data_IF_584281155518
#
_entry.id   IF_584281155518
#
_cell.length_a   1.000
_cell.length_b   1.000
_cell.length_c   1.000
_cell.angle_alpha   90.00
_cell.angle_beta   90.00
_cell.angle_gamma   90.00
#
_symmetry.space_group_name_H-M   'P 1'
#
loop_
_entity.id
_entity.type
_entity.pdbx_description
1 polymer ?
#
# COMPACT_ATOMS: atom_id res chain seq x y z
N UNK A 1 -1.42 -30.54 -13.29
CA UNK A 1 -1.98 -28.62 -13.69
C UNK A 1 -0.77 -27.64 -12.56
N UNK A 2 -0.17 -27.37 -13.73
CA UNK A 2 1.17 -26.60 -13.33
C UNK A 2 1.21 -25.17 -12.23
N UNK A 3 1.61 -26.07 -11.23
CA UNK A 3 1.72 -24.42 -10.19
C UNK A 3 2.53 -23.43 -10.44
N UNK A 4 1.96 -22.48 -11.05
CA UNK A 4 2.83 -21.67 -11.08
C UNK A 4 2.74 -20.24 -10.07
N UNK A 5 3.72 -20.70 -9.57
CA UNK A 5 4.32 -19.93 -8.09
C UNK A 5 4.97 -18.67 -8.50
N UNK A 6 4.71 -17.81 -8.72
CA UNK A 6 5.78 -16.34 -9.09
C UNK A 6 4.90 -15.27 -8.33
N UNK A 7 4.09 -15.10 -8.77
CA UNK A 7 3.34 -13.63 -8.15
C UNK A 7 2.11 -13.12 -8.36
N UNK A 8 0.85 -12.00 -8.56
CA UNK A 8 0.06 -11.63 -8.69
C UNK A 8 -0.32 -10.91 -10.13
N UNK A 9 0.44 -10.33 -10.66
CA UNK A 9 0.32 -9.68 -12.14
C UNK A 9 0.36 -11.10 -12.83
N UNK A 10 -0.37 -11.02 -14.19
CA UNK A 10 -0.21 -12.01 -15.07
C UNK A 10 -1.18 -11.23 -16.18
N UNK A 11 -1.25 -12.00 -17.41
CA UNK A 11 -2.24 -11.71 -18.36
C UNK A 11 -3.51 -11.61 -17.95
N UNK A 12 -3.92 -9.96 -18.45
CA UNK A 12 -5.06 -9.49 -18.56
C UNK A 12 -5.78 -9.24 -19.79
N UNK A 13 -7.19 -9.57 -19.92
CA UNK A 13 -7.84 -8.45 -20.76
C UNK A 13 -7.93 -7.37 -20.55
N UNK A 14 -7.62 -6.70 -21.91
CA UNK A 14 -7.03 -5.56 -22.15
C UNK A 14 -8.17 -4.34 -22.68
N UNK A 15 -9.29 -5.53 -23.34
CA UNK A 15 -10.89 -4.62 -23.52
C UNK A 15 -10.62 -3.86 -24.86
N UNK A 16 -10.04 -4.35 -26.30
CA UNK A 16 -9.78 -3.69 -26.80
C UNK A 16 -10.75 -2.98 -27.84
N UNK A 17 -11.63 -3.24 -27.08
CA UNK A 17 -13.45 -2.37 -27.83
C UNK A 17 -13.47 -1.65 -27.11
N UNK A 18 -13.26 -0.89 -25.53
CA UNK A 18 -13.45 -0.38 -24.86
C UNK A 18 -12.75 1.20 -24.96
N UNK A 19 -11.56 1.10 -25.71
CA UNK A 19 -11.22 2.51 -25.95
C UNK A 19 -10.64 3.37 -24.71
N UNK A 20 -10.30 2.68 -23.61
CA UNK A 20 -9.94 3.07 -21.95
C UNK A 20 -8.88 3.89 -22.21
N UNK A 21 -7.65 3.63 -23.21
CA UNK A 21 -6.56 4.69 -23.55
C UNK A 21 -7.01 5.84 -24.08
N UNK A 22 -8.40 6.41 -24.15
CA UNK A 22 -8.31 7.95 -25.21
C UNK A 22 -8.81 8.69 -23.54
N UNK A 23 -8.95 8.33 -22.11
CA UNK A 23 -9.69 8.67 -21.22
C UNK A 23 -7.78 8.76 -20.51
N UNK A 24 -7.16 9.75 -19.65
CA UNK A 24 -6.01 10.11 -19.21
C UNK A 24 -5.87 9.34 -17.90
N UNK A 25 -7.26 8.88 -17.09
CA UNK A 25 -7.64 8.06 -15.84
C UNK A 25 -7.98 6.66 -15.97
N UNK A 26 -8.50 6.44 -17.62
CA UNK A 26 -9.23 5.07 -18.17
C UNK A 26 -7.89 3.96 -17.77
N UNK A 27 -8.09 3.22 -17.79
CA UNK A 27 -7.91 1.52 -17.09
C UNK A 27 -8.31 0.61 -18.03
N UNK A 28 -7.67 -0.69 -18.43
CA UNK A 28 -8.74 -1.42 -18.96
C UNK A 28 -10.26 -2.20 -18.38
N UNK A 29 -10.68 -2.18 -18.85
CA UNK A 29 -12.03 -3.23 -17.98
C UNK A 29 -11.91 -4.07 -16.86
N UNK A 30 -10.52 -4.92 -16.83
CA UNK A 30 -10.39 -6.38 -16.43
C UNK A 30 -9.94 -5.31 -14.61
N UNK A 31 -9.49 -3.94 -14.82
CA UNK A 31 -8.72 -3.19 -13.04
C UNK A 31 -10.52 -2.47 -12.62
N UNK A 32 -11.34 -2.30 -14.13
CA UNK A 32 -12.75 -1.35 -13.20
C UNK A 32 -12.83 -2.22 -11.63
N UNK A 33 -13.11 -0.70 -10.87
CA UNK A 33 -13.58 -1.12 -9.67
C UNK A 33 -12.99 -1.88 -8.45
N UNK A 34 -11.46 -2.37 -8.93
CA UNK A 34 -10.63 -3.11 -7.79
C UNK A 34 -10.41 -1.76 -7.60
N UNK A 35 -10.38 -1.85 -5.45
CA UNK A 35 -9.59 -0.99 -5.21
C UNK A 35 -8.47 -2.03 -4.37
N UNK A 36 -7.59 -2.53 -4.83
CA UNK A 36 -6.50 -3.28 -4.32
C UNK A 36 -5.94 -3.53 -4.85
N UNK A 37 -5.72 -1.94 -5.93
CA UNK A 37 -4.49 -1.91 -7.25
C UNK A 37 -3.91 -0.87 -7.15
N UNK A 38 -2.70 -0.20 -7.52
CA UNK A 38 -1.92 1.17 -7.25
C UNK A 38 -2.10 1.57 -8.90
N UNK A 39 -2.64 2.47 -9.82
CA UNK A 39 -2.13 2.73 -10.63
C UNK A 39 -1.67 4.22 -11.47
N UNK A 40 -0.90 3.86 -12.57
CA UNK A 40 -0.82 5.09 -12.70
C UNK A 40 0.04 5.42 -14.25
N UNK A 41 -0.56 6.65 -14.77
CA UNK A 41 -0.49 6.43 -16.43
C UNK A 41 0.16 7.76 -16.97
N UNK A 42 1.22 7.07 -17.84
CA UNK A 42 2.21 8.53 -18.46
C UNK A 42 1.81 8.50 -20.03
N UNK A 43 1.69 9.43 -20.85
CA UNK A 43 1.48 9.79 -22.25
C UNK A 43 2.54 11.04 -22.59
N UNK A 44 2.86 10.13 -23.65
CA UNK A 44 3.50 10.75 -24.45
C UNK A 44 2.74 10.76 -26.16
N UNK A 45 3.21 11.75 -26.54
CA UNK A 45 2.41 12.09 -28.21
C UNK A 45 4.10 12.66 -29.18
N UNK A 46 4.15 12.04 -30.18
CA UNK A 46 5.02 12.08 -31.14
C UNK A 46 4.58 12.72 -32.50
N UNK A 47 4.94 13.40 -33.23
CA UNK A 47 4.17 14.32 -34.20
C UNK A 47 5.25 13.41 -35.52
N UNK A 48 5.19 12.94 -36.43
CA UNK A 48 5.70 12.65 -37.71
C UNK A 48 5.19 13.41 -38.61
N UNK A 49 6.60 13.44 -39.60
CA UNK A 49 6.70 14.12 -40.89
C UNK A 49 5.27 14.17 -41.54
N UNK A 50 4.45 15.07 -42.10
CA UNK A 50 3.28 14.43 -42.83
C UNK A 50 1.88 14.73 -41.78
N UNK A 51 2.03 15.07 -40.44
CA UNK A 51 0.91 15.77 -39.84
C UNK A 51 0.61 14.33 -39.10
N UNK A 52 1.15 13.00 -39.37
CA UNK A 52 0.75 11.60 -38.56
C UNK A 52 0.95 11.70 -37.29
N UNK A 53 0.66 12.30 -36.11
CA UNK A 53 0.72 11.61 -34.56
C UNK A 53 0.27 10.29 -34.27
N UNK A 54 1.82 9.80 -33.36
CA UNK A 54 1.70 8.73 -32.76
C UNK A 54 1.19 8.73 -30.98
N UNK A 55 0.53 8.56 -30.26
CA UNK A 55 0.48 8.46 -28.62
C UNK A 55 0.47 7.44 -28.27
N UNK A 56 1.64 7.59 -27.20
CA UNK A 56 2.05 5.87 -26.22
C UNK A 56 1.26 6.23 -24.87
N UNK A 57 0.48 5.42 -24.69
CA UNK A 57 0.10 5.58 -23.16
C UNK A 57 0.85 3.99 -22.54
N UNK A 58 1.50 4.77 -21.31
CA UNK A 58 2.10 3.49 -20.22
C UNK A 58 0.95 3.57 -19.16
N UNK A 59 0.73 2.32 -18.57
CA UNK A 59 -0.22 2.24 -17.52
C UNK A 59 0.35 1.27 -16.82
N UNK A 60 1.08 1.78 -15.76
CA UNK A 60 1.76 1.06 -14.62
C UNK A 60 0.44 0.86 -14.09
N UNK A 61 0.24 -0.93 -13.64
CA UNK A 61 -0.48 -1.48 -12.14
C UNK A 61 0.22 -1.96 -11.21
N UNK A 62 0.09 -1.68 -10.51
CA UNK A 62 0.95 -2.21 -9.09
C UNK A 62 0.39 -3.68 -8.12
N UNK A 63 0.13 -4.57 -7.73
CA UNK A 63 -0.44 -5.42 -7.18
C UNK A 63 -0.45 -5.56 -5.67
N UNK A 64 -0.73 -5.78 -4.57
CA UNK A 64 -1.09 -6.05 -2.99
C UNK A 64 0.53 -6.89 -3.20
N UNK A 65 0.90 -7.69 -3.75
CA UNK A 65 2.23 -8.60 -3.38
C UNK A 65 3.53 -7.41 -4.06
N UNK A 66 3.16 -6.02 -4.73
CA UNK A 66 4.23 -5.33 -5.50
C UNK A 66 4.74 -5.55 -7.02
N UNK A 67 4.17 -6.90 -6.86
CA UNK A 67 4.15 -6.94 -8.61
C UNK A 67 3.36 -6.49 -10.00
N UNK A 68 3.97 -6.32 -10.85
CA UNK A 68 3.61 -5.15 -11.73
C UNK A 68 3.01 -5.55 -13.06
N UNK A 69 1.43 -4.88 -13.71
CA UNK A 69 1.44 -5.42 -15.23
C UNK A 69 1.47 -3.94 -15.77
N UNK A 70 2.36 -4.19 -16.90
CA UNK A 70 2.24 -2.75 -17.18
C UNK A 70 1.99 -2.63 -18.80
N UNK A 71 0.81 -2.00 -19.55
CA UNK A 71 0.23 -1.52 -20.66
C UNK A 71 0.93 -0.80 -20.98
N UNK A 72 1.36 -1.09 -22.64
CA UNK A 72 1.76 0.26 -23.54
C UNK A 72 0.72 -0.21 -24.37
N UNK A 73 -0.33 1.14 -24.75
CA UNK A 73 -0.84 1.45 -26.13
C UNK A 73 -0.51 2.41 -26.98
N UNK A 74 0.07 1.95 -28.10
CA UNK A 74 -0.02 3.11 -29.18
C UNK A 74 -1.02 3.23 -30.29
N UNK A 75 -1.24 4.57 -30.24
CA UNK A 75 -2.78 4.89 -31.29
C UNK A 75 -2.33 6.08 -31.55
N UNK A 76 -3.16 6.76 -33.36
CA UNK A 76 -3.47 7.64 -33.71
C UNK A 76 -4.52 8.28 -32.78
N UNK A 77 -4.33 9.74 -32.52
CA UNK A 77 -5.25 10.06 -31.25
C UNK A 77 -6.39 10.84 -32.65
N UNK A 78 -6.29 10.27 -34.11
CA UNK A 78 -7.27 11.09 -34.96
C UNK A 78 -8.02 9.57 -34.96
N UNK A 79 -7.67 8.70 -35.17
CA UNK A 79 -8.07 7.25 -35.21
C UNK A 79 -7.81 6.33 -33.78
N UNK A 80 -8.23 6.54 -32.54
CA UNK A 80 -7.64 5.98 -31.29
C UNK A 80 -7.88 4.48 -31.38
N UNK A 81 -9.04 3.81 -32.64
CA UNK A 81 -9.47 2.64 -32.58
C UNK A 81 -8.59 1.41 -33.34
N UNK A 82 -7.50 2.68 -34.26
CA UNK A 82 -6.59 1.71 -34.61
C UNK A 82 -4.92 1.77 -33.59
N UNK A 83 -5.33 0.60 -32.52
CA UNK A 83 -4.22 0.73 -31.63
C UNK A 83 -4.02 -0.62 -31.46
N UNK A 84 -2.19 -0.18 -31.07
CA UNK A 84 -1.70 -1.74 -30.48
C UNK A 84 -1.26 -1.70 -29.56
N UNK A 85 -0.92 -2.81 -28.95
CA UNK A 85 -1.35 -3.13 -27.39
C UNK A 85 0.09 -4.23 -26.70
N UNK A 86 0.92 -3.63 -25.96
CA UNK A 86 1.85 -4.93 -25.52
C UNK A 86 1.55 -4.56 -23.87
N UNK A 87 1.66 -5.56 -23.36
CA UNK A 87 1.51 -6.05 -21.79
C UNK A 87 3.20 -6.85 -21.47
N UNK A 88 3.32 -6.55 -20.55
CA UNK A 88 4.87 -6.92 -19.70
C UNK A 88 4.52 -7.19 -18.15
N UNK A 89 4.64 -8.13 -17.48
CA UNK A 89 4.55 -8.10 -15.77
C UNK A 89 5.96 -8.53 -15.37
N UNK A 90 6.15 -7.97 -14.13
CA UNK A 90 7.26 -7.36 -13.71
C UNK A 90 7.38 -8.11 -12.29
N UNK A 91 7.92 -8.86 -11.64
CA UNK A 91 8.12 -10.05 -10.72
C UNK A 91 8.16 -8.42 -9.31
N UNK A 92 7.43 -8.65 -8.11
CA UNK A 92 7.71 -7.81 -7.01
C UNK A 92 9.42 -7.46 -6.82
N UNK A 93 9.36 -6.58 -5.54
CA UNK A 93 11.45 -6.01 -5.75
C UNK A 93 11.81 -7.19 -5.01
N UNK A 94 13.70 -7.26 -5.25
CA UNK A 94 13.93 -8.15 -4.99
C UNK A 94 14.01 -7.42 -3.31
N UNK A 95 14.13 -8.77 -2.41
CA UNK A 95 13.79 -8.52 -0.58
C UNK A 95 15.04 -7.24 0.18
N UNK A 96 14.77 -6.06 0.58
CA UNK A 96 15.55 -5.43 0.93
C UNK A 96 16.59 -5.45 1.88
N UNK A 97 17.60 -5.14 2.12
CA UNK A 97 18.68 -4.94 3.16
C UNK A 97 18.19 -4.41 3.98
N UNK A 98 19.06 -4.41 5.54
CA UNK A 98 18.70 -3.76 6.80
C UNK A 98 18.94 -2.36 6.36
N UNK A 99 20.41 -1.98 5.81
CA UNK A 99 20.59 -0.37 5.39
C UNK A 99 19.44 0.04 4.48
N UNK A 100 18.99 -0.21 3.77
CA UNK A 100 18.14 0.38 2.96
C UNK A 100 16.67 0.20 3.83
N UNK A 101 16.47 -1.01 4.22
CA UNK A 101 15.03 -0.56 5.32
C UNK A 101 15.35 0.53 6.57
N UNK A 102 16.85 0.62 6.74
CA UNK A 102 16.76 2.42 7.82
C UNK A 102 16.91 3.54 7.02
N UNK A 103 17.63 3.53 5.66
CA UNK A 103 17.30 4.56 5.05
C UNK A 103 15.90 4.73 4.88
N UNK A 104 15.31 4.34 4.58
CA UNK A 104 13.82 4.50 4.08
C UNK A 104 12.98 4.68 5.52
N UNK A 105 13.21 4.18 6.62
CA UNK A 105 12.54 4.22 7.97
C UNK A 105 13.46 6.34 8.16
N UNK A 106 14.48 6.34 7.68
CA UNK A 106 14.85 7.88 7.98
C UNK A 106 14.24 8.76 7.91
N UNK A 107 14.16 9.10 6.00
CA UNK A 107 13.34 9.48 5.03
C UNK A 107 11.92 9.85 5.47
N UNK A 108 11.08 8.57 5.44
CA UNK A 108 9.79 8.45 6.00
C UNK A 108 9.25 8.65 7.09
N UNK A 109 9.78 7.52 7.67
CA UNK A 109 9.09 6.81 9.13
C UNK A 109 9.29 7.57 9.93
N UNK A 110 10.26 8.78 10.20
CA UNK A 110 10.70 9.91 11.75
C UNK A 110 9.57 11.01 11.22
N UNK A 111 9.94 11.09 10.09
CA UNK A 111 8.88 12.28 9.78
C UNK A 111 7.80 12.18 10.22
N UNK A 112 6.73 10.62 9.65
CA UNK A 112 5.64 10.43 9.52
C UNK A 112 4.79 10.48 11.02
N UNK A 113 6.09 9.95 12.03
CA UNK A 113 5.81 9.44 13.61
C UNK A 113 5.84 11.25 14.29
N UNK A 114 6.50 11.98 13.58
CA UNK A 114 6.64 13.13 14.19
C UNK A 114 5.14 14.12 13.78
N UNK A 115 4.74 14.10 12.72
CA UNK A 115 3.74 14.29 11.85
C UNK A 115 2.25 14.02 12.92
N UNK A 116 2.30 12.37 12.88
CA UNK A 116 0.94 11.78 13.26
C UNK A 116 0.52 12.52 15.06
N UNK A 117 2.06 12.77 15.51
CA UNK A 117 2.38 12.77 16.98
C UNK A 117 1.43 14.25 17.25
N UNK A 118 2.15 15.41 16.06
CA UNK A 118 1.24 16.43 16.34
C UNK A 118 -0.28 16.38 16.26
N UNK A 119 -1.03 15.34 15.39
CA UNK A 119 -2.33 15.28 15.11
C UNK A 119 -2.91 14.76 16.14
N UNK A 120 -2.37 14.61 17.56
CA UNK A 120 -3.24 13.47 18.38
C UNK A 120 -4.41 14.50 19.21
N UNK A 121 -5.35 13.72 19.41
CA UNK A 121 -6.66 14.06 19.76
C UNK A 121 -7.27 15.35 18.44
N UNK A 122 -6.73 15.53 17.09
CA UNK A 122 -7.75 15.63 16.01
C UNK A 122 -7.99 14.67 15.39
N UNK A 123 -9.16 15.12 14.44
CA UNK A 123 -9.69 14.77 13.32
C UNK A 123 -9.03 15.09 11.99
N UNK A 124 -8.16 14.02 11.26
CA UNK A 124 -7.34 13.95 10.14
C UNK A 124 -8.02 13.51 9.41
N UNK A 125 -8.43 14.42 8.19
CA UNK A 125 -9.10 14.25 6.47
C UNK A 125 -10.27 14.28 7.09
N UNK A 126 -10.97 12.97 6.53
CA UNK A 126 -12.06 12.42 6.82
C UNK A 126 -12.51 11.60 8.12
N UNK A 127 -11.50 11.75 8.76
CA UNK A 127 -11.57 10.86 10.05
C UNK A 127 -11.36 9.32 9.93
N UNK A 128 -11.14 8.90 8.65
CA UNK A 128 -10.96 7.35 8.71
C UNK A 128 -9.45 6.81 8.46
N UNK A 129 -9.40 5.72 9.24
CA UNK A 129 -8.47 5.23 9.15
C UNK A 129 -7.20 5.28 7.98
N UNK A 130 -7.77 4.88 6.52
CA UNK A 130 -6.69 5.13 5.55
C UNK A 130 -6.45 7.28 5.18
N UNK A 131 -7.65 7.76 5.57
CA UNK A 131 -7.27 9.37 5.35
C UNK A 131 -6.25 9.56 6.76
N UNK A 132 -5.77 8.69 7.67
CA UNK A 132 -5.08 9.32 8.49
C UNK A 132 -3.37 8.90 7.60
N UNK A 133 -3.42 7.99 6.99
CA UNK A 133 -2.20 7.74 6.38
C UNK A 133 -2.04 8.74 5.04
N UNK A 134 -2.95 8.78 4.31
CA UNK A 134 -3.01 9.27 3.15
C UNK A 134 -2.29 11.04 3.31
N UNK A 135 -3.17 11.63 4.45
CA UNK A 135 -3.01 12.47 5.09
C UNK A 135 -1.08 13.32 5.48
N UNK A 136 -0.56 11.45 6.05
CA UNK A 136 0.51 11.57 6.15
C UNK A 136 1.58 12.15 5.09
N UNK A 137 1.29 10.96 4.27
CA UNK A 137 1.74 10.81 3.33
C UNK A 137 2.24 12.10 2.47
N UNK A 138 1.26 12.75 2.34
CA UNK A 138 1.17 14.14 1.49
C UNK A 138 2.27 14.69 1.01
N UNK A 139 3.04 14.81 2.21
CA UNK A 139 4.35 15.86 2.33
C UNK A 139 5.41 15.20 1.09
N UNK A 140 5.50 13.62 1.19
CA UNK A 140 6.26 12.72 0.52
C UNK A 140 5.84 13.03 -1.14
N UNK A 141 6.07 13.58 -1.72
CA UNK A 141 6.08 13.32 -3.08
C UNK A 141 6.50 12.40 -3.88
N UNK A 142 7.50 12.06 -3.15
CA UNK A 142 8.58 10.93 -3.68
C UNK A 142 7.75 9.14 -2.93
N UNK A 143 7.12 9.69 -1.93
CA UNK A 143 6.54 8.01 -1.60
C UNK A 143 5.62 7.07 -2.24
N UNK A 144 6.16 6.37 -2.39
CA UNK A 144 5.19 5.18 -3.04
C UNK A 144 3.45 5.53 -2.00
N UNK A 145 2.53 5.39 -2.66
CA UNK A 145 1.20 5.22 -2.08
C UNK A 145 0.85 4.10 -1.40
N UNK A 146 0.23 3.91 -1.07
CA UNK A 146 -0.95 2.35 -0.36
C UNK A 146 -1.41 1.81 -1.22
N UNK A 147 -1.33 0.42 -1.31
CA UNK A 147 -1.79 -0.02 -2.48
C UNK A 147 -3.16 -0.35 -1.93
N UNK A 148 -4.47 0.04 -1.97
CA UNK A 148 -5.76 -0.15 -1.37
C UNK A 148 -5.51 -0.38 -0.14
N UNK A 149 -6.48 -0.73 0.57
CA UNK A 149 -6.07 -0.93 2.34
C UNK A 149 -5.07 -1.70 2.78
N UNK A 150 -4.51 -2.87 1.99
CA UNK A 150 -3.52 -3.82 1.90
C UNK A 150 -2.15 -3.91 2.13
N UNK A 151 -1.56 -2.56 1.16
CA UNK A 151 0.14 -2.77 1.39
C UNK A 151 0.48 -1.49 1.57
N UNK A 152 1.81 -1.21 2.05
CA UNK A 152 1.86 -0.06 2.58
C UNK A 152 3.58 0.43 2.25
N UNK A 153 4.21 -0.91 2.03
CA UNK A 153 5.51 -0.46 1.22
C UNK A 153 6.18 -1.78 1.97
N UNK A 154 7.79 -2.03 2.13
CA UNK A 154 8.37 -2.87 2.33
C UNK A 154 7.65 -3.71 4.11
N UNK A 155 7.31 -5.49 3.76
CA UNK A 155 7.34 -5.71 5.01
C UNK A 155 8.40 -6.15 5.63
N UNK A 156 7.62 -5.36 7.40
CA UNK A 156 9.10 -5.52 8.10
C UNK A 156 8.63 -6.42 9.05
N UNK A 157 6.97 -6.80 9.32
CA UNK A 157 6.36 -7.88 10.32
C UNK A 157 5.11 -8.51 9.79
N UNK A 158 5.36 -10.05 10.05
CA UNK A 158 3.48 -9.91 9.56
C UNK A 158 3.71 -11.22 10.59
N UNK A 159 2.43 -11.27 11.08
CA UNK A 159 1.39 -12.69 11.67
C UNK A 159 0.55 -12.61 11.58
N UNK A 160 0.50 -13.81 11.79
CA UNK A 160 -1.16 -14.79 10.90
C UNK A 160 -1.86 -15.73 11.91
N UNK A 161 -2.65 -15.08 12.90
CA UNK A 161 -3.05 -15.83 14.07
C UNK A 161 -1.96 -16.53 14.71
N UNK A 162 -0.54 -16.37 15.32
CA UNK A 162 0.54 -16.67 15.68
C UNK A 162 0.26 -18.09 15.21
N UNK A 163 0.00 -18.51 14.07
CA UNK A 163 0.44 -19.48 13.38
C UNK A 163 1.37 -19.71 12.51
N UNK A 164 1.91 -18.45 11.41
CA UNK A 164 2.39 -17.98 10.76
C UNK A 164 3.54 -16.61 11.25
N UNK A 165 4.83 -16.38 11.77
CA UNK A 165 5.17 -15.67 12.28
C UNK A 165 6.56 -14.97 11.67
N UNK A 166 6.67 -13.71 10.77
CA UNK A 166 7.91 -13.73 10.06
C UNK A 166 8.31 -12.14 10.66
N UNK A 167 9.40 -11.86 10.72
CA UNK A 167 10.23 -10.29 11.29
C UNK A 167 11.50 -10.45 10.29
N UNK A 168 11.09 -9.22 9.49
CA UNK A 168 12.39 -9.12 8.44
C UNK A 168 13.41 -7.87 8.54
N UNK A 169 13.07 -7.25 9.80
CA UNK A 169 13.60 -6.40 10.22
C UNK A 169 13.09 -5.47 11.47
N UNK A 170 13.71 -4.83 12.29
CA UNK A 170 13.10 -4.13 13.82
C UNK A 170 11.50 -2.99 13.50
N UNK A 171 11.00 -3.13 14.16
CA UNK A 171 9.50 -2.54 14.27
C UNK A 171 9.98 -1.15 14.91
N UNK A 172 9.88 0.15 14.13
CA UNK A 172 10.30 1.38 14.23
C UNK A 172 8.63 2.39 14.83
N UNK A 173 9.20 3.40 15.18
CA UNK A 173 8.07 4.52 15.14
C UNK A 173 7.79 5.25 14.05
N UNK A 174 6.77 5.12 13.57
CA UNK A 174 6.42 5.48 12.06
C UNK A 174 6.13 4.63 10.94
N UNK A 175 6.33 3.40 11.15
CA UNK A 175 6.02 2.44 10.34
C UNK A 175 4.87 2.02 10.50
N UNK A 176 3.61 2.04 9.63
CA UNK A 176 2.55 1.26 9.02
C UNK A 176 2.10 0.18 9.52
N UNK A 177 1.10 0.21 10.66
CA UNK A 177 0.64 -1.18 10.92
C UNK A 177 -1.22 -1.46 10.53
N UNK A 178 -0.78 -2.82 9.96
CA UNK A 178 -2.10 -3.36 9.36
C UNK A 178 -2.77 -4.40 10.17
N UNK A 179 -4.28 -4.25 10.42
CA UNK A 179 -4.69 -5.25 11.28
C UNK A 179 -5.96 -5.45 10.41
N UNK A 180 -6.11 -7.01 10.38
CA UNK A 180 -7.07 -7.69 9.32
C UNK A 180 -7.89 -8.58 10.21
N UNK A 181 -9.07 -8.63 10.30
CA UNK A 181 -9.92 -9.35 10.83
C UNK A 181 -9.88 -10.32 12.35
N UNK A 182 -8.54 -9.49 12.73
CA UNK A 182 -7.99 -9.53 13.82
C UNK A 182 -8.53 -9.62 15.19
N UNK A 183 -8.24 -10.86 15.63
CA UNK A 183 -8.64 -10.82 17.08
C UNK A 183 -7.83 -11.52 18.15
N UNK A 184 -7.80 -10.28 19.08
CA UNK A 184 -6.83 -10.28 20.31
C UNK A 184 -7.36 -10.95 21.58
N UNK A 185 -7.43 -11.86 22.35
CA UNK A 185 -7.66 -12.55 23.64
C UNK A 185 -6.46 -12.85 24.47
N UNK A 186 -6.33 -11.99 25.58
CA UNK A 186 -5.34 -11.90 26.59
C UNK A 186 -5.59 -11.48 28.09
N UNK A 187 -4.84 -11.47 28.89
CA UNK A 187 -4.57 -10.60 29.99
C UNK A 187 -4.15 -9.57 29.86
N UNK A 188 -4.88 -8.34 30.40
CA UNK A 188 -4.50 -6.93 30.85
C UNK A 188 -4.40 -6.68 32.67
N UNK A 189 -3.66 -5.90 32.70
CA UNK A 189 -3.81 -5.15 34.16
C UNK A 189 -3.05 -6.06 35.34
N UNK A 190 -2.78 -5.90 36.43
CA UNK A 190 -2.22 -6.53 37.62
C UNK A 190 -3.72 -7.68 38.47
N UNK A 191 -4.24 -7.56 37.64
CA UNK A 191 -5.53 -8.39 38.06
C UNK A 191 -6.27 -9.47 36.81
N UNK A 192 -5.11 -9.82 36.13
CA UNK A 192 -4.96 -10.62 34.58
C UNK A 192 -6.41 -10.62 34.36
N UNK A 193 -7.24 -9.56 34.09
CA UNK A 193 -8.71 -9.40 33.80
C UNK A 193 -8.30 -9.89 32.64
N UNK A 194 -9.36 -10.85 32.04
CA UNK A 194 -9.72 -11.27 30.52
C UNK A 194 -10.17 -10.14 30.02
N UNK A 195 -9.22 -9.95 28.60
CA UNK A 195 -10.38 -9.27 27.14
C UNK A 195 -10.25 -10.08 25.81
N UNK A 196 -10.78 -9.29 24.96
CA UNK A 196 -10.92 -9.63 23.69
C UNK A 196 -11.09 -8.51 23.26
N UNK A 197 -10.54 -8.13 21.90
CA UNK A 197 -10.73 -6.67 21.28
C UNK A 197 -10.76 -7.79 19.42
N UNK A 198 -11.33 -6.99 18.64
CA UNK A 198 -11.30 -7.69 17.62
C UNK A 198 -11.60 -6.08 16.28
N UNK A 199 -10.49 -6.45 15.74
CA UNK A 199 -10.10 -4.95 14.99
C UNK A 199 -9.82 -5.29 13.23
N UNK A 200 -9.89 -4.12 12.58
CA UNK A 200 -10.12 -4.49 11.24
C UNK A 200 -11.12 -5.82 10.51
N UNK A 201 -12.48 -5.36 10.84
CA UNK A 201 -13.33 -5.90 10.00
C UNK A 201 -13.55 -5.40 8.86
N UNK A 202 -14.31 -6.23 7.65
CA UNK A 202 -14.25 -5.33 6.43
C UNK A 202 -12.85 -5.29 5.78
N UNK A 203 -13.05 -3.99 5.57
CA UNK A 203 -11.67 -3.48 4.68
C UNK A 203 -10.58 -3.33 5.44
N UNK A 204 -10.37 -3.92 6.37
CA UNK A 204 -9.28 -3.86 7.67
C UNK A 204 -9.30 -2.57 8.24
N UNK A 205 -8.26 -2.37 9.20
CA UNK A 205 -7.76 -1.34 10.23
C UNK A 205 -6.16 -0.61 10.01
N UNK A 206 -5.62 0.72 10.35
CA UNK A 206 -4.58 0.59 9.85
C UNK A 206 -4.36 1.58 10.92
N UNK A 207 -2.87 2.11 11.32
CA UNK A 207 -2.30 2.71 11.99
C UNK A 207 -0.67 3.27 11.94
N UNK A 208 -0.25 3.73 12.88
CA UNK A 208 1.45 4.56 12.35
C UNK A 208 1.93 3.87 14.23
N UNK A 209 2.82 2.79 13.79
CA UNK A 209 3.30 2.83 14.84
C UNK A 209 3.61 3.89 15.65
N UNK A 210 4.13 3.63 16.97
CA UNK A 210 4.47 4.51 17.69
C UNK A 210 5.49 4.17 18.90
N UNK A 211 5.19 2.81 19.51
CA UNK A 211 6.57 2.24 20.10
C UNK A 211 6.43 0.87 19.79
N UNK A 212 7.35 0.19 20.17
CA UNK A 212 7.80 -1.33 20.11
C UNK A 212 8.40 -2.10 21.33
N UNK A 213 7.99 -2.89 22.12
CA UNK A 213 8.23 -3.31 23.01
C UNK A 213 8.52 -4.99 23.02
N UNK A 214 9.95 -5.27 21.80
CA UNK A 214 10.20 -6.13 21.37
C UNK A 214 10.24 -7.59 22.56
N UNK A 215 10.45 -7.23 23.63
CA UNK A 215 10.20 -8.04 24.70
C UNK A 215 8.94 -8.56 25.30
N UNK A 216 8.27 -7.89 25.66
CA UNK A 216 6.71 -7.81 25.69
C UNK A 216 5.51 -8.55 24.10
N UNK A 217 6.42 -8.47 23.40
CA UNK A 217 5.76 -8.30 22.12
C UNK A 217 4.56 -7.87 21.76
N UNK A 218 5.10 -6.21 22.31
CA UNK A 218 3.77 -5.53 22.35
C UNK A 218 4.16 -3.87 21.24
N UNK A 219 2.63 -3.72 20.43
CA UNK A 219 3.09 -2.50 19.40
C UNK A 219 2.24 -1.36 20.39
N UNK A 220 2.64 0.06 20.42
CA UNK A 220 1.62 1.07 20.46
C UNK A 220 1.24 1.78 19.00
N UNK A 221 0.41 2.03 18.69
CA UNK A 221 -0.18 3.06 17.55
C UNK A 221 -1.26 3.68 17.70
N UNK A 222 -0.48 4.85 17.12
CA UNK A 222 -1.48 6.36 16.56
C UNK A 222 -2.97 5.85 15.48
N UNK A 223 -3.86 5.42 15.97
CA UNK A 223 -5.21 5.18 14.89
C UNK A 223 -5.99 6.43 15.08
N UNK A 224 -6.93 6.38 14.18
CA UNK A 224 -8.11 6.48 14.07
C UNK A 224 -9.28 6.18 13.38
N UNK A 225 -10.64 6.54 13.79
CA UNK A 225 -11.70 5.95 12.94
C UNK A 225 -11.89 4.52 13.51
N UNK A 226 -11.59 4.15 14.47
CA UNK A 226 -12.04 2.97 15.28
C UNK A 226 -13.16 3.64 16.12
N UNK A 227 -12.98 3.82 17.53
CA UNK A 227 -13.63 3.40 18.64
C UNK A 227 -13.51 5.72 18.72
N UNK A 228 -13.15 6.39 18.20
CA UNK A 228 -13.12 7.29 17.46
C UNK A 228 -12.64 8.14 16.66
N UNK A 229 -13.16 9.09 16.08
CA UNK A 229 -12.82 9.79 14.66
C UNK A 229 -11.32 10.45 15.08
N UNK A 230 -10.63 10.63 16.13
CA UNK A 230 -9.56 11.40 17.17
C UNK A 230 -8.59 10.71 16.48
N UNK A 231 -7.30 11.13 16.38
CA UNK A 231 -6.13 10.36 16.56
C UNK A 231 -5.86 9.90 18.17
N UNK A 232 -5.72 8.90 18.41
CA UNK A 232 -5.58 8.50 19.65
C UNK A 232 -4.75 7.11 19.68
N UNK A 233 -4.00 6.86 20.30
CA UNK A 233 -3.05 5.42 20.80
C UNK A 233 -3.33 4.26 21.50
N UNK A 234 -3.29 3.33 20.76
CA UNK A 234 -4.22 2.42 21.11
C UNK A 234 -2.31 1.13 21.26
N UNK A 235 -3.23 -0.33 22.28
CA UNK A 235 -1.93 -0.91 22.42
C UNK A 235 -2.85 -2.13 22.18
N UNK A 236 -1.83 -3.23 21.38
CA UNK A 236 -2.10 -4.43 20.79
C UNK A 236 -0.80 -5.29 20.95
N UNK A 237 -1.08 -6.21 22.01
CA UNK A 237 0.09 -7.62 22.11
C UNK A 237 -0.36 -8.65 21.05
N UNK A 238 0.92 -8.73 20.25
CA UNK A 238 0.94 -9.33 19.03
C UNK A 238 0.50 -11.26 19.63
N UNK A 239 1.24 -11.21 20.63
CA UNK A 239 1.31 -12.50 20.79
C UNK A 239 -0.28 -12.80 21.55
N UNK A 240 -1.00 -12.11 21.69
CA UNK A 240 -2.71 -12.13 21.89
C UNK A 240 -3.81 -12.78 20.66
N UNK A 241 -3.03 -12.58 19.64
CA UNK A 241 -3.40 -12.61 18.59
C UNK A 241 -3.98 -14.48 18.42
N UNK A 242 -4.77 -14.33 18.00
CA UNK A 242 -5.78 -15.42 17.76
C UNK A 242 -6.18 -15.61 17.10
N UNK A 243 -6.62 -14.82 15.86
CA UNK A 243 -7.27 -15.08 14.34
C UNK A 243 -6.87 -13.63 13.66
N UNK A 244 -7.10 -13.86 12.31
CA UNK A 244 -6.75 -12.33 11.66
C UNK A 244 -5.10 -11.93 11.29
N UNK A 245 -4.96 -11.31 11.03
CA UNK A 245 -3.64 -10.87 10.15
C UNK A 245 -3.27 -9.37 10.85
N UNK A 246 -2.06 -9.40 11.45
CA UNK A 246 -1.03 -8.39 11.35
C UNK A 246 -0.33 -7.92 10.73
N UNK A 247 0.27 -6.92 10.13
CA UNK A 247 1.87 -6.29 9.31
C UNK A 247 1.84 -5.23 9.74
N UNK A 248 3.19 -5.05 9.78
CA UNK A 248 3.87 -3.84 9.96
C UNK A 248 5.05 -3.50 8.64
N UNK A 249 4.50 -2.23 8.32
CA UNK A 249 5.28 -1.74 6.59
C UNK A 249 5.67 -0.78 6.96
N UNK A 250 7.00 -0.53 6.11
CA UNK A 250 8.28 0.40 6.41
C UNK A 250 7.26 1.15 4.87
N UNK A 251 7.28 2.57 5.11
CA UNK A 251 7.08 3.33 3.59
C UNK A 251 8.25 3.03 3.01
N UNK A 252 8.04 2.91 1.50
CA UNK A 252 9.04 3.37 0.47
C UNK A 252 9.25 4.11 -0.35
N UNK A 253 10.53 4.41 -1.07
CA UNK A 253 10.06 5.85 -2.54
C UNK A 253 9.68 4.71 -3.55
N UNK A 254 9.13 5.57 -4.34
CA UNK A 254 8.20 5.05 -5.75
C UNK A 254 9.27 4.22 -6.59
N UNK A 255 10.44 4.74 -6.49
CA UNK A 255 11.72 4.18 -7.34
C UNK A 255 12.05 2.64 -6.57
N UNK A 256 11.42 2.47 -5.64
CA UNK A 256 11.61 0.38 -5.23
C UNK A 256 10.79 -0.07 -6.05
N UNK A 257 9.94 0.32 -6.54
CA UNK A 257 9.05 -0.42 -7.49
C UNK A 257 9.00 0.01 -8.76
N UNK A 258 10.40 0.78 -9.09
CA UNK A 258 11.05 1.30 -10.56
C UNK A 258 10.14 2.44 -10.78
N UNK A 259 9.24 2.68 -9.99
CA UNK A 259 8.74 4.16 -10.82
C UNK A 259 8.90 5.15 -10.28
N UNK A 260 9.36 6.18 -11.63
CA UNK A 260 9.70 7.83 -11.18
C UNK A 260 8.87 8.83 -10.91
N UNK A 261 8.93 9.72 -11.17
CA UNK A 261 8.67 11.12 -10.59
C UNK A 261 7.52 11.58 -9.33
N UNK A 262 7.02 12.27 -8.99
CA UNK A 262 6.25 12.61 -8.01
C UNK A 262 4.77 11.99 -8.18
N UNK A 263 4.36 11.93 -6.72
CA UNK A 263 2.82 11.61 -7.36
C UNK A 263 2.03 13.01 -7.40
N UNK A 264 1.00 12.70 -8.57
CA UNK A 264 0.26 13.29 -8.72
C UNK A 264 -0.65 13.99 -7.78
N UNK A 265 -0.94 15.28 -7.98
CA UNK A 265 -1.19 16.05 -6.67
C UNK A 265 -2.77 15.64 -5.90
#
# INVERSE_FOLDING_TARGET
MSMDHGFIANEVDLGEGSLWWTNPSGVPPAFHGRKDLLHEAEESTVTKRGGKSVTTKDLYVLFPDYSQTVVTVQFDPQNPSDASFEQRHEQPPSRLRQDQLEEAHERFGSRIHDAVVAKKESVVADGTPAGLILELLKPFKDALLPIGTRAYGALVYSNLGNSLTSQFDEIRPGDIITLRNAKFQGKHGPMHAKYTAEVGRGEGHVGVVAEWDGPKKKVRAWEQGRESKKVKLESFKLDDLRSGEVKIWRVMPRSWVGWEGENSK
#
